data_IF_680893363490
#
_entry.id   IF_680893363490
#
_cell.length_a   1.000
_cell.length_b   1.000
_cell.length_c   1.000
_cell.angle_alpha   90.00
_cell.angle_beta   90.00
_cell.angle_gamma   90.00
#
_symmetry.space_group_name_H-M   'P 1'
#
loop_
_entity.id
_entity.type
_entity.pdbx_description
1 polymer ?
#
# COMPACT_ATOMS: atom_id res chain seq x y z
N UNK A 1 -27.48 -15.72 36.73
CA UNK A 1 -26.29 -15.53 37.55
C UNK A 1 -24.95 -15.41 36.78
N UNK A 2 -24.57 -16.28 35.73
CA UNK A 2 -23.10 -16.66 35.65
C UNK A 2 -22.47 -15.08 34.53
N UNK A 3 -23.10 -14.13 34.08
CA UNK A 3 -22.94 -13.03 33.31
C UNK A 3 -22.87 -11.55 34.48
N UNK A 4 -23.25 -12.19 35.76
CA UNK A 4 -22.91 -10.84 36.80
C UNK A 4 -22.01 -11.66 37.33
N UNK A 5 -20.98 -12.69 37.43
CA UNK A 5 -19.72 -12.82 37.89
C UNK A 5 -18.14 -12.97 36.87
N UNK A 6 -18.61 -12.69 36.11
CA UNK A 6 -17.61 -12.45 34.88
C UNK A 6 -17.55 -10.79 35.06
N UNK A 7 -18.13 -10.31 35.35
CA UNK A 7 -18.33 -8.45 35.21
C UNK A 7 -17.83 -8.58 36.48
N UNK A 8 -17.97 -9.31 37.74
CA UNK A 8 -17.03 -8.46 39.03
C UNK A 8 -15.66 -9.06 38.63
N UNK A 9 -14.81 -10.27 38.33
CA UNK A 9 -13.77 -10.06 38.02
C UNK A 9 -13.05 -9.23 37.07
N UNK A 10 -13.53 -8.61 36.18
CA UNK A 10 -12.99 -7.49 35.27
C UNK A 10 -13.16 -6.37 36.10
N UNK A 11 -13.99 -5.68 37.26
CA UNK A 11 -13.59 -4.63 37.57
C UNK A 11 -12.90 -5.11 38.33
N UNK A 12 -12.69 -6.62 39.75
CA UNK A 12 -11.99 -6.83 40.50
C UNK A 12 -10.32 -6.20 39.58
N UNK A 13 -10.23 -6.57 38.53
CA UNK A 13 -8.34 -6.89 38.14
C UNK A 13 -8.53 -4.99 37.41
N UNK A 14 -9.39 -4.61 37.26
CA UNK A 14 -8.85 -2.63 36.84
C UNK A 14 -8.83 -2.40 38.00
N UNK A 15 -9.58 -2.82 39.52
CA UNK A 15 -9.14 -1.92 40.82
C UNK A 15 -8.00 -2.33 41.03
N UNK A 16 -7.23 -4.06 40.84
CA UNK A 16 -5.52 -4.18 41.13
C UNK A 16 -5.24 -3.28 40.39
N UNK A 17 -5.42 -3.07 38.98
CA UNK A 17 -4.30 -2.15 38.09
C UNK A 17 -4.21 -0.63 38.81
N UNK A 18 -5.26 -0.54 39.10
CA UNK A 18 -5.31 1.22 39.79
C UNK A 18 -4.48 1.35 40.86
N UNK A 19 -4.51 0.51 42.01
CA UNK A 19 -3.66 0.78 43.39
C UNK A 19 -2.62 0.09 42.67
N UNK A 20 -2.19 -0.73 41.80
CA UNK A 20 -0.44 -1.23 41.05
C UNK A 20 -0.11 0.09 41.23
N UNK A 21 -0.77 0.63 39.78
CA UNK A 21 -0.15 2.21 39.08
C UNK A 21 -0.11 3.44 40.01
N UNK A 22 -1.05 3.10 41.03
CA UNK A 22 -0.77 4.83 42.25
C UNK A 22 0.29 3.94 43.25
N UNK A 23 0.60 3.16 43.42
CA UNK A 23 1.38 2.79 44.05
C UNK A 23 3.16 2.20 43.79
N UNK A 24 3.38 2.59 41.92
CA UNK A 24 4.60 2.57 41.39
C UNK A 24 4.71 4.00 41.31
N UNK A 25 3.51 4.65 40.68
CA UNK A 25 3.53 6.11 40.61
C UNK A 25 4.01 6.65 42.19
N UNK A 26 3.74 6.50 43.09
CA UNK A 26 4.14 6.80 44.42
C UNK A 26 5.82 6.49 44.70
N UNK A 27 6.08 5.37 44.58
CA UNK A 27 7.49 5.24 45.12
C UNK A 27 8.64 5.73 43.50
N UNK A 28 7.86 6.05 42.55
CA UNK A 28 8.53 6.58 41.51
C UNK A 28 9.01 8.28 41.78
N UNK A 29 7.91 9.01 42.44
CA UNK A 29 7.92 10.20 43.38
C UNK A 29 8.74 10.44 44.24
N UNK A 30 8.98 8.79 45.06
CA UNK A 30 10.53 9.06 46.10
C UNK A 30 11.47 9.25 45.64
N UNK A 31 11.67 8.62 44.36
CA UNK A 31 13.27 8.64 43.26
C UNK A 31 13.49 9.35 42.83
N UNK A 32 12.64 10.35 41.83
CA UNK A 32 12.77 11.65 41.43
C UNK A 32 13.34 12.67 42.56
N UNK A 33 13.20 12.16 43.49
CA UNK A 33 14.48 13.25 44.56
C UNK A 33 15.23 14.34 43.88
N UNK A 34 16.19 13.49 43.67
CA UNK A 34 17.28 13.65 43.11
C UNK A 34 17.42 14.00 41.88
N UNK A 35 18.53 15.33 41.81
CA UNK A 35 18.36 15.83 40.17
C UNK A 35 19.63 15.37 39.43
N UNK A 36 18.97 13.98 39.08
CA UNK A 36 20.27 13.47 37.79
C UNK A 36 19.17 12.48 37.20
N UNK A 37 19.51 12.95 35.68
CA UNK A 37 18.45 12.55 34.37
C UNK A 37 19.13 11.31 34.02
N UNK A 38 19.81 10.25 34.56
CA UNK A 38 20.20 8.86 34.50
C UNK A 38 19.59 8.58 35.61
N UNK A 39 18.79 8.77 36.55
CA UNK A 39 17.87 8.19 37.78
C UNK A 39 16.05 8.59 37.07
N UNK A 40 16.35 9.51 36.00
CA UNK A 40 14.62 9.68 35.45
C UNK A 40 14.90 8.43 34.18
N UNK A 41 16.02 8.53 33.58
CA UNK A 41 15.75 7.29 32.32
C UNK A 41 15.44 6.01 33.13
N UNK A 42 16.44 5.86 34.00
CA UNK A 42 16.03 4.44 34.83
C UNK A 42 14.51 4.02 35.14
N UNK A 43 13.99 5.28 35.88
CA UNK A 43 12.32 5.24 36.52
C UNK A 43 11.56 5.01 35.16
N UNK A 44 12.01 5.58 33.83
CA UNK A 44 10.95 5.28 32.78
C UNK A 44 11.45 4.05 32.19
N UNK A 45 12.70 3.05 32.51
CA UNK A 45 12.99 1.98 32.27
C UNK A 45 12.13 1.11 32.86
N UNK A 46 11.82 1.13 34.65
CA UNK A 46 11.45 0.46 35.10
C UNK A 46 9.86 0.65 34.99
N UNK A 47 9.19 2.23 34.55
CA UNK A 47 7.92 1.87 34.20
C UNK A 47 7.20 1.20 33.11
N UNK A 48 8.22 0.98 31.81
CA UNK A 48 8.02 0.54 30.69
C UNK A 48 7.83 -0.81 31.19
N UNK A 49 8.71 -1.32 32.02
CA UNK A 49 8.81 -2.68 32.15
C UNK A 49 7.90 -3.54 33.15
N UNK A 50 7.55 -2.40 34.32
CA UNK A 50 6.51 -2.94 34.83
C UNK A 50 4.73 -2.71 34.18
N UNK A 51 4.92 -1.86 32.99
CA UNK A 51 3.84 -1.77 32.61
C UNK A 51 3.95 -2.97 31.62
N UNK A 52 4.95 -3.70 30.81
CA UNK A 52 5.59 -4.61 30.24
C UNK A 52 4.84 -6.13 30.77
N UNK A 53 5.28 -6.21 31.94
CA UNK A 53 4.98 -7.50 32.61
C UNK A 53 3.34 -7.64 33.88
N UNK A 54 2.74 -5.97 33.68
CA UNK A 54 1.61 -6.37 34.11
C UNK A 54 1.17 -6.98 32.74
N UNK A 55 0.76 -6.04 31.57
CA UNK A 55 0.11 -6.59 30.18
C UNK A 55 0.47 -7.99 29.89
N UNK A 56 1.74 -8.34 30.43
CA UNK A 56 1.95 -9.89 30.01
C UNK A 56 1.14 -10.85 31.05
N UNK A 57 0.70 -10.26 32.81
CA UNK A 57 0.22 -11.13 33.49
C UNK A 57 -1.58 -10.63 33.12
N UNK A 58 -1.67 -9.49 32.33
CA UNK A 58 -3.38 -9.50 32.47
C UNK A 58 -3.38 -10.38 31.19
N UNK A 59 -3.05 -10.58 30.02
CA UNK A 59 -2.83 -11.58 29.08
C UNK A 59 -2.53 -13.04 28.96
N UNK A 60 -1.53 -13.47 30.25
CA UNK A 60 -1.00 -14.91 30.73
C UNK A 60 -0.15 -15.12 29.53
N UNK A 61 0.51 -14.03 28.94
CA UNK A 61 1.41 -14.38 28.27
C UNK A 61 2.73 -13.53 28.22
N UNK A 62 3.98 -13.71 28.60
CA UNK A 62 5.23 -13.17 28.31
C UNK A 62 5.47 -13.47 26.66
N UNK A 63 4.87 -12.50 26.22
CA UNK A 63 4.43 -12.88 24.35
C UNK A 63 5.87 -12.59 23.51
N UNK A 64 7.09 -12.16 24.29
CA UNK A 64 8.33 -12.27 23.56
C UNK A 64 8.63 -13.51 23.77
N UNK A 65 9.10 -14.66 22.93
CA UNK A 65 9.53 -16.09 23.26
C UNK A 65 11.06 -16.01 22.61
N UNK A 66 12.76 -15.85 22.80
CA UNK A 66 13.26 -16.42 21.98
C UNK A 66 13.07 -17.88 20.69
N UNK A 67 13.77 -17.55 19.99
CA UNK A 67 13.79 -19.04 18.69
C UNK A 67 14.42 -20.48 19.94
N UNK A 68 15.44 -19.93 20.15
CA UNK A 68 15.72 -21.68 20.89
C UNK A 68 14.71 -21.89 22.34
N UNK A 69 13.75 -21.44 22.72
CA UNK A 69 12.80 -21.68 23.71
C UNK A 69 11.42 -22.20 22.88
N UNK A 70 11.47 -21.76 21.81
CA UNK A 70 10.36 -22.44 20.35
C UNK A 70 10.62 -23.78 19.77
N UNK A 71 11.79 -23.61 19.65
CA UNK A 71 12.16 -25.35 18.73
C UNK A 71 11.59 -25.94 19.59
N UNK A 72 12.00 -26.22 20.63
CA UNK A 72 11.48 -27.09 21.93
C UNK A 72 9.80 -27.58 21.81
N UNK A 73 9.27 -26.79 21.74
CA UNK A 73 7.46 -26.54 21.62
C UNK A 73 7.27 -27.24 20.78
N UNK A 74 7.81 -26.95 19.16
CA UNK A 74 7.00 -27.12 18.43
C UNK A 74 7.91 -28.42 16.77
N UNK A 75 6.89 -29.44 17.03
CA UNK A 75 7.66 -30.56 16.34
C UNK A 75 7.57 -30.47 14.62
N UNK A 76 9.25 -29.65 14.49
CA UNK A 76 9.01 -29.28 12.73
C UNK A 76 9.42 -30.74 12.26
N UNK A 77 8.75 -30.64 10.94
CA UNK A 77 9.19 -31.30 9.81
C UNK A 77 10.36 -30.71 8.77
N UNK A 78 10.81 -31.19 8.17
CA UNK A 78 11.85 -31.10 7.05
C UNK A 78 11.01 -29.61 5.99
N UNK A 79 11.70 -28.78 5.83
CA UNK A 79 11.33 -27.50 5.05
C UNK A 79 12.07 -27.87 3.81
N UNK A 80 11.36 -27.04 2.56
CA UNK A 80 11.70 -27.45 1.28
C UNK A 80 13.23 -25.95 1.64
N UNK A 81 14.31 -26.53 0.65
CA UNK A 81 15.63 -25.95 0.40
C UNK A 81 15.37 -24.46 0.22
N UNK A 82 15.82 -23.65 0.76
CA UNK A 82 15.90 -22.42 0.40
C UNK A 82 16.53 -22.05 -1.19
N UNK A 83 15.54 -21.50 -2.09
CA UNK A 83 16.09 -21.03 -3.81
C UNK A 83 16.62 -19.86 -3.00
N UNK A 84 18.24 -19.29 -2.73
CA UNK A 84 18.77 -18.14 -2.92
C UNK A 84 19.36 -18.11 -4.29
N UNK A 85 19.57 -16.55 -4.94
CA UNK A 85 20.30 -16.49 -6.35
C UNK A 85 20.76 -15.14 -5.66
N UNK A 86 22.17 -15.23 -5.30
CA UNK A 86 22.87 -13.90 -4.65
C UNK A 86 23.14 -13.94 -2.85
N UNK A 87 23.94 -12.69 -2.64
CA UNK A 87 23.50 -12.55 -1.18
C UNK A 87 22.09 -10.95 -1.17
N UNK A 88 21.05 -11.94 -0.44
CA UNK A 88 19.86 -11.20 -0.43
C UNK A 88 20.45 -10.14 0.88
N UNK A 89 21.34 -9.72 1.09
CA UNK A 89 21.37 -8.89 2.40
C UNK A 89 22.43 -7.49 2.19
N UNK A 90 23.09 -7.68 0.54
CA UNK A 90 23.93 -6.44 0.62
C UNK A 90 23.11 -5.54 -0.51
N UNK A 91 21.44 -5.21 0.10
CA UNK A 91 20.37 -4.60 -1.00
C UNK A 91 19.25 -4.13 0.20
N UNK A 92 20.00 -4.38 1.71
CA UNK A 92 18.82 -3.74 2.46
C UNK A 92 19.09 -2.36 2.38
N UNK A 93 18.62 -1.77 1.97
CA UNK A 93 18.81 -0.12 1.81
C UNK A 93 18.72 0.58 3.13
N UNK A 94 19.16 1.79 3.58
CA UNK A 94 18.68 2.11 4.89
C UNK A 94 17.80 2.56 4.99
N UNK A 95 17.00 2.23 6.35
CA UNK A 95 16.40 2.92 7.22
C UNK A 95 14.82 2.99 5.98
N UNK A 96 13.74 1.99 6.24
CA UNK A 96 12.45 1.86 5.66
C UNK A 96 11.98 1.19 5.97
N UNK A 97 10.03 1.11 5.11
CA UNK A 97 9.47 -0.14 5.69
C UNK A 97 9.01 -1.32 4.40
N UNK A 98 9.78 -1.87 4.97
CA UNK A 98 9.48 -2.87 3.25
C UNK A 98 8.57 -3.85 3.76
N UNK A 99 8.11 -3.94 2.41
CA UNK A 99 6.94 -4.84 2.09
C UNK A 99 7.16 -6.32 1.52
N UNK A 100 7.30 -7.46 1.90
CA UNK A 100 7.52 -8.58 1.53
C UNK A 100 6.25 -9.57 0.58
N UNK A 101 5.73 -9.84 -0.48
CA UNK A 101 4.65 -10.46 -0.87
C UNK A 101 5.27 -11.48 -1.76
N UNK A 102 4.34 -12.60 -1.05
CA UNK A 102 4.80 -14.30 -1.63
C UNK A 102 3.44 -14.53 -2.58
N UNK A 103 3.60 -15.36 -3.76
CA UNK A 103 2.77 -15.75 -4.35
C UNK A 103 1.46 -16.53 -3.74
N UNK A 104 1.68 -17.44 -2.58
CA UNK A 104 1.09 -17.85 -1.33
C UNK A 104 1.48 -16.94 -0.10
N UNK A 105 0.57 -17.91 0.96
CA UNK A 105 0.70 -17.28 2.16
C UNK A 105 1.98 -18.06 3.02
N UNK A 106 2.80 -19.22 2.10
CA UNK A 106 3.89 -19.59 3.03
C UNK A 106 5.16 -19.59 2.36
N UNK A 107 5.03 -18.95 1.21
CA UNK A 107 6.98 -18.51 0.44
C UNK A 107 7.31 -17.20 1.34
N UNK A 108 6.34 -16.14 1.36
CA UNK A 108 6.71 -14.66 2.39
C UNK A 108 7.21 -15.28 3.89
N UNK A 109 6.48 -15.88 4.71
CA UNK A 109 6.75 -16.09 6.33
C UNK A 109 8.08 -16.88 6.13
N UNK A 110 7.88 -17.93 5.23
CA UNK A 110 9.62 -18.87 5.29
C UNK A 110 10.60 -17.96 4.34
N UNK A 111 10.38 -16.70 3.88
CA UNK A 111 11.44 -16.22 3.00
C UNK A 111 12.02 -15.24 4.63
N UNK A 112 11.10 -14.61 5.07
CA UNK A 112 11.17 -14.07 5.71
C UNK A 112 11.82 -14.58 7.37
N UNK A 113 11.85 -15.88 7.36
CA UNK A 113 12.16 -16.58 8.34
C UNK A 113 13.93 -16.54 7.74
N UNK A 114 14.17 -17.19 6.92
CA UNK A 114 15.31 -16.98 6.37
C UNK A 114 16.48 -15.60 6.07
N UNK A 115 15.49 -14.77 5.99
CA UNK A 115 16.20 -13.37 6.45
C UNK A 115 16.40 -13.09 8.07
N UNK A 116 15.48 -13.40 8.93
CA UNK A 116 15.65 -13.70 10.38
C UNK A 116 16.85 -13.93 10.53
N UNK A 117 17.56 -15.45 10.16
CA UNK A 117 17.91 -16.36 10.38
C UNK A 117 19.93 -15.88 10.01
N UNK A 118 19.85 -15.27 8.60
CA UNK A 118 21.42 -14.15 8.06
C UNK A 118 21.46 -13.45 8.63
N UNK A 119 21.07 -12.23 9.40
CA UNK A 119 21.20 -11.01 9.55
C UNK A 119 21.65 -11.35 11.05
N UNK A 120 20.66 -12.28 12.03
CA UNK A 120 20.70 -12.80 13.24
C UNK A 120 21.92 -13.65 13.19
N UNK A 121 22.68 -14.45 12.30
CA UNK A 121 23.44 -15.34 12.73
C UNK A 121 24.81 -14.64 12.39
N UNK A 122 25.01 -13.69 11.55
CA UNK A 122 25.87 -12.58 11.08
C UNK A 122 25.94 -11.50 12.25
N UNK A 123 24.97 -11.66 13.32
CA UNK A 123 25.20 -10.60 14.39
C UNK A 123 26.19 -11.78 15.32
N UNK A 124 25.73 -12.74 15.46
CA UNK A 124 26.09 -13.61 16.24
C UNK A 124 27.80 -14.31 16.26
N UNK A 125 28.08 -14.12 14.78
CA UNK A 125 29.23 -14.89 14.18
C UNK A 125 30.48 -13.43 14.36
N UNK A 126 29.58 -12.09 13.71
CA UNK A 126 30.41 -10.88 14.41
C UNK A 126 30.49 -10.16 15.72
N UNK A 127 30.02 -11.21 16.44
CA UNK A 127 30.14 -10.56 17.49
C UNK A 127 29.45 -8.86 17.40
N UNK A 128 27.87 -8.84 16.82
CA UNK A 128 27.51 -7.17 16.84
C UNK A 128 28.30 -6.49 15.79
N UNK A 129 28.95 -6.92 14.83
CA UNK A 129 29.81 -5.93 14.21
C UNK A 129 28.67 -5.68 12.37
N UNK A 130 28.42 -6.90 12.45
CA UNK A 130 27.80 -7.45 11.35
C UNK A 130 26.34 -8.18 11.15
N UNK A 131 25.41 -7.43 10.95
CA UNK A 131 23.70 -8.00 10.73
C UNK A 131 23.15 -7.87 12.08
N UNK A 132 22.12 -7.89 12.68
CA UNK A 132 21.41 -7.35 13.73
C UNK A 132 20.15 -8.61 14.83
N UNK A 133 20.04 -8.27 15.57
CA UNK A 133 19.03 -9.11 16.28
C UNK A 133 17.65 -8.57 15.49
N UNK A 134 16.93 -10.00 15.66
CA UNK A 134 15.39 -9.58 15.09
C UNK A 134 14.25 -10.18 15.91
N UNK A 135 13.21 -8.87 15.90
CA UNK A 135 11.83 -9.53 16.22
C UNK A 135 10.78 -9.71 15.00
N UNK A 136 10.22 -10.72 15.62
CA UNK A 136 9.38 -11.55 14.63
C UNK A 136 7.92 -11.53 15.18
N UNK A 137 6.92 -10.73 14.65
CA UNK A 137 5.86 -10.30 14.91
C UNK A 137 4.93 -11.91 13.92
N UNK A 138 4.84 -12.94 14.77
CA UNK A 138 4.04 -13.83 13.85
C UNK A 138 2.45 -14.25 14.38
N UNK A 139 1.58 -12.78 14.06
CA UNK A 139 0.13 -12.62 13.74
C UNK A 139 -0.82 -13.72 13.85
N UNK A 140 -1.40 -14.27 14.22
CA UNK A 140 -2.73 -14.86 14.27
C UNK A 140 -2.40 -16.43 13.50
N UNK A 141 -1.22 -16.52 13.09
CA UNK A 141 -0.80 -17.89 12.60
C UNK A 141 0.29 -18.40 13.64
N UNK A 142 0.49 -20.15 13.56
CA UNK A 142 1.24 -20.62 14.37
C UNK A 142 2.93 -20.17 13.64
N UNK A 143 3.50 -19.77 14.67
CA UNK A 143 4.82 -19.50 14.08
C UNK A 143 5.29 -20.30 13.41
N UNK A 144 5.37 -21.52 13.36
CA UNK A 144 5.84 -22.53 12.83
C UNK A 144 6.56 -22.32 11.20
N UNK A 145 6.00 -21.36 10.48
CA UNK A 145 6.40 -21.42 9.03
C UNK A 145 7.63 -20.76 8.64
N UNK A 146 8.14 -19.48 9.46
CA UNK A 146 9.23 -18.89 10.09
C UNK A 146 10.28 -19.97 10.76
N UNK A 147 9.50 -20.20 11.85
CA UNK A 147 10.96 -21.21 12.83
C UNK A 147 11.08 -22.34 11.54
N UNK A 148 10.52 -23.25 10.99
CA UNK A 148 10.74 -24.33 10.18
C UNK A 148 12.21 -23.46 9.35
N UNK A 149 11.45 -22.23 8.63
CA UNK A 149 12.61 -21.65 7.76
C UNK A 149 14.10 -21.51 8.20
N UNK A 150 14.38 -20.79 9.75
CA UNK A 150 15.57 -20.84 10.51
C UNK A 150 15.86 -22.42 10.95
N UNK A 151 15.46 -23.13 11.14
CA UNK A 151 15.74 -24.69 11.41
C UNK A 151 16.51 -25.10 9.81
N UNK A 152 15.74 -24.82 9.13
CA UNK A 152 16.09 -25.62 7.70
C UNK A 152 17.76 -24.82 7.42
N UNK A 153 17.46 -23.54 7.47
CA UNK A 153 18.57 -22.81 7.74
C UNK A 153 19.71 -23.18 8.68
N UNK A 154 19.45 -23.46 9.57
CA UNK A 154 20.61 -24.00 10.98
C UNK A 154 21.46 -25.36 10.42
N UNK A 155 20.38 -26.36 9.96
CA UNK A 155 20.99 -27.75 9.20
C UNK A 155 21.85 -27.21 8.42
N UNK A 156 21.13 -26.33 7.19
CA UNK A 156 22.09 -26.18 6.10
C UNK A 156 23.71 -25.39 6.40
N UNK A 157 23.20 -24.77 7.28
CA UNK A 157 24.59 -24.42 7.63
C UNK A 157 25.51 -25.06 7.96
N UNK A 158 25.52 -25.94 9.42
CA UNK A 158 25.29 -26.83 9.57
C UNK A 158 26.04 -27.96 8.90
N UNK A 159 25.58 -28.35 7.88
CA UNK A 159 25.79 -29.19 7.59
C UNK A 159 27.09 -28.61 5.75
N UNK A 160 27.33 -27.61 5.43
CA UNK A 160 27.58 -27.19 4.19
C UNK A 160 29.02 -26.44 4.65
N UNK A 161 28.95 -25.30 5.51
CA UNK A 161 29.98 -24.90 6.09
C UNK A 161 29.61 -23.35 5.15
N UNK A 162 28.74 -23.03 4.56
CA UNK A 162 28.83 -22.36 3.26
C UNK A 162 28.07 -21.08 3.72
N UNK A 163 28.03 -20.11 4.32
CA UNK A 163 27.68 -18.78 4.65
C UNK A 163 29.01 -18.04 4.96
N UNK A 164 30.37 -18.49 4.89
CA UNK A 164 31.35 -17.46 5.74
C UNK A 164 32.23 -17.38 4.50
N UNK A 165 31.82 -16.40 3.58
CA UNK A 165 32.91 -16.26 2.64
C UNK A 165 33.29 -14.65 2.51
N UNK A 166 32.60 -13.73 3.26
CA UNK A 166 33.36 -12.80 3.62
C UNK A 166 33.49 -12.41 4.89
N UNK A 167 33.23 -13.34 6.12
CA UNK A 167 34.13 -13.20 7.15
C UNK A 167 35.56 -14.17 7.41
N UNK A 168 36.39 -13.27 7.73
CA UNK A 168 37.76 -13.77 7.76
C UNK A 168 37.58 -15.45 8.49
N UNK A 169 38.26 -16.47 8.18
CA UNK A 169 37.97 -17.79 7.48
C UNK A 169 38.19 -18.09 9.26
N UNK A 170 38.21 -17.85 10.27
CA UNK A 170 38.22 -18.18 11.50
C UNK A 170 36.94 -17.99 12.15
N UNK A 171 35.97 -17.60 11.89
CA UNK A 171 34.30 -18.04 12.62
C UNK A 171 34.29 -19.07 12.14
N UNK A 172 34.68 -19.90 12.59
CA UNK A 172 33.75 -21.56 11.99
C UNK A 172 33.53 -21.98 13.19
N UNK A 173 32.19 -20.98 14.04
CA UNK A 173 31.64 -21.55 14.97
C UNK A 173 30.26 -22.32 14.49
N UNK A 174 30.15 -23.20 15.59
CA UNK A 174 28.68 -23.69 15.24
C UNK A 174 27.70 -22.73 15.91
N UNK A 175 26.95 -22.54 14.59
CA UNK A 175 25.45 -21.81 15.57
C UNK A 175 24.74 -22.55 16.45
N UNK A 176 24.61 -22.29 17.64
CA UNK A 176 24.06 -22.25 18.61
C UNK A 176 22.35 -21.88 18.50
N UNK A 177 21.11 -22.82 17.77
CA UNK A 177 20.03 -22.52 17.88
C UNK A 177 19.95 -21.88 19.37
N UNK A 178 19.90 -22.36 20.63
CA UNK A 178 19.62 -22.10 21.58
C UNK A 178 19.77 -20.33 21.76
N UNK A 179 20.91 -19.86 21.04
CA UNK A 179 21.69 -18.43 21.24
C UNK A 179 21.10 -17.30 20.03
N UNK A 180 20.63 -18.19 19.33
CA UNK A 180 20.30 -16.98 17.91
C UNK A 180 19.51 -16.01 18.47
N UNK A 181 19.93 -14.54 18.00
CA UNK A 181 19.14 -13.71 18.79
C UNK A 181 18.01 -13.42 17.91
N UNK A 182 17.05 -14.21 17.59
CA UNK A 182 15.72 -14.15 17.17
C UNK A 182 14.66 -14.46 17.95
N UNK A 183 13.49 -13.01 18.23
CA UNK A 183 12.60 -13.41 19.20
C UNK A 183 10.82 -13.21 18.55
N UNK A 184 10.26 -13.61 19.05
CA UNK A 184 9.15 -13.97 18.66
C UNK A 184 8.18 -13.86 19.52
N UNK A 185 6.78 -12.66 18.90
CA UNK A 185 5.94 -12.33 19.31
C UNK A 185 4.70 -13.09 18.51
N UNK A 186 3.87 -14.01 19.88
CA UNK A 186 3.00 -14.91 19.33
C UNK A 186 1.51 -14.61 19.22
N UNK A 187 1.25 -12.88 19.16
CA UNK A 187 -0.58 -12.60 19.27
C UNK A 187 -1.17 -13.23 17.97
N UNK A 188 -2.69 -13.27 18.10
CA UNK A 188 -3.20 -13.06 17.13
C UNK A 188 -3.39 -11.60 16.39
N UNK A 189 -3.41 -11.01 16.48
CA UNK A 189 -3.27 -9.48 16.71
C UNK A 189 -3.06 -8.64 17.61
N UNK A 190 -2.31 -7.11 16.59
CA UNK A 190 -1.56 -6.47 17.67
C UNK A 190 -1.85 -5.15 17.23
N UNK A 191 -1.83 -4.21 18.13
CA UNK A 191 -2.18 -2.76 17.97
C UNK A 191 -0.82 -1.90 17.46
N UNK A 192 -0.30 -0.94 16.89
CA UNK A 192 0.61 0.17 16.75
C UNK A 192 1.04 0.44 17.92
N UNK A 193 0.68 0.82 19.10
CA UNK A 193 1.34 0.99 19.91
C UNK A 193 1.66 0.23 20.92
N UNK A 194 1.35 -1.02 21.00
CA UNK A 194 1.64 -2.05 21.16
C UNK A 194 3.33 -3.12 20.44
N UNK A 195 3.13 -2.29 19.05
CA UNK A 195 4.15 -2.53 18.03
C UNK A 195 5.14 -1.98 19.02
N UNK A 196 5.08 -0.17 18.72
CA UNK A 196 5.94 0.55 19.10
C UNK A 196 6.54 0.40 20.69
N UNK A 197 5.90 0.02 21.59
CA UNK A 197 6.16 -0.06 22.85
C UNK A 197 7.27 -1.17 22.92
N UNK A 198 6.93 -2.95 22.20
CA UNK A 198 8.09 -3.37 22.19
C UNK A 198 8.85 -3.72 21.74
N UNK A 199 9.28 -2.73 20.63
CA UNK A 199 9.74 -2.21 19.90
C UNK A 199 11.14 -1.44 20.60
N UNK A 200 10.75 -0.33 21.13
CA UNK A 200 11.14 0.64 22.06
C UNK A 200 12.35 -0.67 23.02
N UNK A 201 11.71 -1.31 23.96
CA UNK A 201 12.25 -2.13 25.11
C UNK A 201 13.16 -3.29 24.30
N UNK A 202 12.57 -3.91 23.23
CA UNK A 202 13.44 -4.83 22.10
C UNK A 202 14.57 -4.39 21.72
N UNK A 203 14.73 -3.01 21.77
CA UNK A 203 15.91 -2.20 21.18
C UNK A 203 16.68 -1.76 22.10
N UNK A 204 16.43 -1.19 23.19
CA UNK A 204 16.80 -1.21 24.64
C UNK A 204 17.92 -2.42 25.09
N UNK A 205 17.11 -3.19 25.23
CA UNK A 205 17.52 -4.56 26.04
C UNK A 205 18.27 -5.50 25.58
N UNK A 206 17.93 -5.84 24.37
CA UNK A 206 18.75 -6.81 23.38
C UNK A 206 19.03 -6.21 21.69
N UNK A 207 18.80 -5.13 21.77
CA UNK A 207 19.70 -4.06 20.76
C UNK A 207 18.91 -4.40 19.36
N UNK A 208 17.68 -4.48 19.11
CA UNK A 208 17.06 -5.06 18.35
C UNK A 208 17.09 -3.78 16.96
N UNK A 209 17.80 -4.13 15.84
CA UNK A 209 16.96 -2.87 14.63
C UNK A 209 16.27 -3.78 13.56
N UNK A 210 15.84 -4.65 13.30
CA UNK A 210 14.81 -5.42 12.49
C UNK A 210 13.87 -5.58 13.36
N UNK A 211 12.62 -5.60 12.69
CA UNK A 211 11.47 -5.80 12.80
C UNK A 211 10.85 -6.44 11.91
N UNK A 212 10.24 -7.69 11.96
CA UNK A 212 8.98 -8.10 10.90
C UNK A 212 7.85 -8.85 11.54
N UNK A 213 7.24 -8.41 10.63
CA UNK A 213 5.48 -7.81 10.91
C UNK A 213 5.04 -8.80 10.53
N UNK A 214 4.13 -10.44 10.55
CA UNK A 214 3.53 -11.41 9.79
C UNK A 214 2.26 -12.10 10.33
N UNK A 215 0.77 -11.15 9.91
CA UNK A 215 0.76 -10.38 8.88
C UNK A 215 0.27 -8.85 8.93
N UNK A 216 0.70 -7.87 8.09
CA UNK A 216 -0.30 -6.36 8.05
C UNK A 216 -1.59 -6.13 8.48
N UNK A 217 -2.69 -7.47 7.55
CA UNK A 217 -3.74 -7.67 8.08
C UNK A 217 -4.63 -7.43 9.57
N UNK A 218 -3.49 -7.97 10.54
CA UNK A 218 -3.43 -8.23 12.12
C UNK A 218 -3.56 -7.59 12.99
N UNK A 219 -2.58 -5.97 12.12
CA UNK A 219 -2.09 -5.17 13.01
C UNK A 219 -3.53 -4.48 13.32
N UNK A 220 -3.58 -3.78 14.25
CA UNK A 220 -5.09 -3.43 14.56
C UNK A 220 -4.52 -1.72 14.70
N UNK A 221 -5.33 -0.44 14.27
CA UNK A 221 -5.70 0.77 14.55
C UNK A 221 -6.88 0.77 15.49
N UNK A 222 -6.24 2.23 16.70
CA UNK A 222 -7.46 2.15 17.53
C UNK A 222 -8.52 2.73 17.17
N UNK A 223 -8.74 3.35 15.73
CA UNK A 223 -9.03 4.12 15.29
C UNK A 223 -9.78 3.68 13.85
N UNK A 224 -11.07 3.13 13.82
CA UNK A 224 -12.41 3.74 12.87
C UNK A 224 -12.12 2.07 12.04
N UNK A 225 -13.30 1.97 12.11
CA UNK A 225 -13.90 0.49 11.30
C UNK A 225 -13.90 1.18 9.86
N UNK A 226 -12.81 0.49 8.50
CA UNK A 226 -13.38 1.52 7.57
C UNK A 226 -12.30 1.02 6.11
N UNK A 227 -12.07 0.28 4.93
CA UNK A 227 -11.41 -0.02 3.58
C UNK A 227 -9.97 0.84 3.63
N UNK A 228 -9.47 2.01 4.29
CA UNK A 228 -8.24 2.72 4.49
C UNK A 228 -7.15 2.36 5.36
N UNK A 229 -7.60 1.16 6.63
CA UNK A 229 -6.59 0.68 7.33
C UNK A 229 -5.51 0.10 6.85
N UNK A 230 -5.24 -0.45 6.14
CA UNK A 230 -3.77 -0.80 6.00
C UNK A 230 -2.92 0.07 5.54
N UNK A 231 -3.17 1.40 5.02
CA UNK A 231 -1.98 2.54 4.09
C UNK A 231 -2.01 3.03 5.33
N UNK A 232 -2.85 3.58 6.48
CA UNK A 232 -2.63 4.35 7.68
C UNK A 232 -2.23 3.77 8.24
N UNK A 233 -2.09 2.04 9.00
CA UNK A 233 -1.19 1.39 9.73
C UNK A 233 0.19 1.55 9.37
N UNK A 234 0.61 1.23 7.90
CA UNK A 234 1.78 1.35 7.02
C UNK A 234 2.14 2.79 7.40
N UNK A 235 1.75 3.82 7.03
CA UNK A 235 2.05 5.15 7.31
C UNK A 235 2.86 5.38 9.14
N UNK A 236 1.88 4.96 9.71
CA UNK A 236 2.55 5.01 11.26
C UNK A 236 3.49 3.94 11.70
N UNK A 237 3.78 3.07 10.72
CA UNK A 237 4.63 2.25 10.52
C UNK A 237 6.10 2.81 10.21
N UNK A 238 5.98 3.65 9.45
CA UNK A 238 6.87 3.99 8.99
C UNK A 238 7.12 5.09 9.80
N UNK A 239 6.24 6.17 10.64
CA UNK A 239 6.40 6.63 11.38
C UNK A 239 7.55 6.92 12.38
N UNK A 240 7.40 5.17 12.96
CA UNK A 240 7.14 4.82 14.19
C UNK A 240 8.70 4.04 14.22
N UNK A 241 9.26 3.74 12.45
CA UNK A 241 10.97 3.00 11.97
C UNK A 241 11.52 4.29 12.44
N UNK A 242 11.04 5.14 11.79
CA UNK A 242 12.32 6.43 11.67
C UNK A 242 12.41 7.12 12.90
N UNK A 243 11.41 6.93 13.89
CA UNK A 243 11.64 7.61 15.26
C UNK A 243 12.21 6.89 15.99
N UNK A 244 12.01 5.23 15.99
CA UNK A 244 13.17 4.55 16.65
C UNK A 244 14.69 4.20 16.09
N UNK A 245 14.66 4.73 14.53
CA UNK A 245 15.82 4.26 13.79
C UNK A 245 16.28 2.70 13.57
N UNK A 246 15.18 2.33 13.75
CA UNK A 246 14.76 0.82 12.76
C UNK A 246 14.68 0.57 11.64
N UNK A 247 14.57 -0.79 11.24
CA UNK A 247 14.21 -1.03 10.08
C UNK A 247 12.85 -1.80 10.15
N UNK A 248 11.52 -2.13 9.62
CA UNK A 248 10.58 -2.45 9.11
C UNK A 248 10.57 -3.56 8.12
N UNK A 249 10.30 -4.53 8.46
CA UNK A 249 9.51 -5.59 7.15
C UNK A 249 8.31 -6.12 7.34
N UNK A 250 7.55 -5.57 6.10
CA UNK A 250 5.99 -6.53 6.51
C UNK A 250 5.54 -7.33 5.20
N UNK A 251 4.75 -8.16 5.86
CA UNK A 251 4.03 -9.02 5.06
C UNK A 251 3.07 -8.82 5.00
N UNK A 252 2.38 -8.82 3.19
CA UNK A 252 1.39 -9.00 3.18
C UNK A 252 0.60 -10.27 2.61
N UNK A 253 -0.29 -11.01 2.94
CA UNK A 253 -0.68 -12.01 2.82
C UNK A 253 -2.07 -12.07 1.65
N UNK A 254 -2.17 -10.31 1.52
CA UNK A 254 -3.48 -9.81 0.51
C UNK A 254 -3.84 -10.89 -0.79
N UNK A 255 -4.43 -11.63 -1.17
CA UNK A 255 -4.84 -12.04 -2.15
C UNK A 255 -5.02 -11.02 -3.40
N UNK A 256 -4.66 -10.71 -4.26
CA UNK A 256 -4.75 -9.70 -5.14
C UNK A 256 -6.16 -10.48 -5.65
N UNK A 257 -7.00 -9.64 -5.63
CA UNK A 257 -8.50 -9.55 -5.87
C UNK A 257 -8.04 -8.47 -7.34
N UNK A 258 -7.52 -9.62 -8.42
CA UNK A 258 -7.55 -9.09 -9.78
C UNK A 258 -9.41 -8.07 -10.11
N UNK A 259 -9.16 -7.04 -9.96
CA UNK A 259 -10.22 -6.03 -10.31
C UNK A 259 -10.86 -6.75 -11.24
N UNK A 260 -12.11 -7.49 -11.61
CA UNK A 260 -12.77 -8.01 -12.54
C UNK A 260 -13.20 -6.82 -13.87
N UNK A 261 -12.21 -6.10 -14.46
CA UNK A 261 -12.65 -4.96 -15.01
C UNK A 261 -13.42 -5.50 -16.25
N UNK A 262 -15.14 -5.43 -15.80
CA UNK A 262 -16.08 -5.68 -16.72
C UNK A 262 -16.16 -4.65 -17.98
N UNK A 263 -15.44 -4.70 -19.32
CA UNK A 263 -16.10 -4.00 -20.77
C UNK A 263 -17.67 -3.59 -20.15
N UNK A 264 -17.83 -2.15 -20.24
CA UNK A 264 -19.66 -1.75 -20.43
C UNK A 264 -19.92 -1.98 -22.08
N UNK A 265 -20.92 -2.00 -22.04
CA UNK A 265 -21.51 -1.81 -23.46
C UNK A 265 -22.40 -0.60 -23.63
N UNK A 266 -22.15 0.39 -24.50
CA UNK A 266 -22.06 1.61 -24.91
C UNK A 266 -23.49 2.06 -24.79
N UNK A 267 -24.39 0.31 -26.09
CA UNK A 267 -25.68 0.84 -25.31
C UNK A 267 -26.37 1.28 -24.27
N UNK A 268 -26.22 0.35 -23.22
CA UNK A 268 -26.81 0.15 -22.06
C UNK A 268 -26.12 1.10 -21.13
N UNK A 269 -25.60 2.46 -21.04
CA UNK A 269 -25.36 3.73 -20.64
C UNK A 269 -26.40 4.48 -20.45
N UNK A 270 -26.93 5.61 -19.76
CA UNK A 270 -27.28 6.71 -19.83
C UNK A 270 -26.80 7.79 -20.52
N UNK A 271 -27.67 8.25 -20.76
CA UNK A 271 -26.93 9.75 -21.60
C UNK A 271 -25.92 10.95 -20.72
N UNK A 272 -26.08 11.24 -19.44
CA UNK A 272 -24.55 11.18 -19.14
C UNK A 272 -23.66 10.31 -18.60
N UNK A 273 -24.18 9.29 -18.58
CA UNK A 273 -22.67 8.03 -18.68
C UNK A 273 -22.07 8.06 -20.02
N UNK A 274 -23.21 8.01 -20.42
CA UNK A 274 -22.10 8.79 -22.21
C UNK A 274 -21.83 9.28 -22.33
N UNK A 275 -22.21 10.35 -22.14
CA UNK A 275 -20.98 11.62 -21.81
C UNK A 275 -19.83 11.53 -21.18
N UNK A 276 -19.70 11.18 -20.31
CA UNK A 276 -18.54 10.73 -19.20
C UNK A 276 -17.83 9.99 -20.37
N UNK A 277 -18.52 9.13 -20.78
CA UNK A 277 -17.96 7.40 -21.51
C UNK A 277 -16.96 8.38 -22.65
N UNK A 278 -18.09 9.08 -23.32
CA UNK A 278 -17.52 9.61 -24.88
C UNK A 278 -15.94 10.75 -24.65
N UNK A 279 -16.32 11.65 -23.37
CA UNK A 279 -15.52 12.48 -23.14
C UNK A 279 -13.72 11.49 -22.57
N UNK A 280 -14.17 10.44 -21.81
CA UNK A 280 -12.73 9.81 -21.61
C UNK A 280 -12.37 9.20 -22.66
N UNK A 281 -12.58 8.30 -23.62
CA UNK A 281 -12.53 8.08 -25.35
C UNK A 281 -11.94 8.89 -26.10
N UNK A 282 -12.52 10.23 -26.25
CA UNK A 282 -11.76 11.15 -26.99
C UNK A 282 -10.14 11.83 -26.06
N UNK A 283 -10.40 11.48 -24.94
CA UNK A 283 -8.95 12.24 -23.94
C UNK A 283 -8.23 11.60 -24.13
N UNK A 284 -8.91 10.12 -24.09
CA UNK A 284 -7.61 8.86 -24.52
C UNK A 284 -7.05 9.02 -25.55
N UNK A 285 -7.47 8.94 -26.50
CA UNK A 285 -7.06 9.59 -28.38
C UNK A 285 -6.30 10.91 -28.33
N UNK A 286 -6.77 11.97 -27.69
CA UNK A 286 -5.79 13.13 -27.63
C UNK A 286 -4.59 13.14 -27.25
N UNK A 287 -4.48 11.97 -25.78
CA UNK A 287 -3.39 11.51 -25.43
C UNK A 287 -2.25 10.92 -26.32
N UNK A 288 -2.55 10.47 -27.30
CA UNK A 288 -1.81 9.81 -28.12
C UNK A 288 -0.32 11.44 -28.84
N UNK A 289 -1.14 12.01 -29.13
CA UNK A 289 -1.29 13.19 -29.70
C UNK A 289 -0.46 14.53 -29.19
N UNK A 290 -0.11 14.10 -27.29
CA UNK A 290 0.36 15.03 -26.47
C UNK A 290 -0.47 15.58 -25.98
N UNK A 291 -1.66 16.04 -26.23
CA UNK A 291 -2.67 16.48 -25.69
C UNK A 291 -3.58 16.22 -23.86
N UNK A 292 -2.99 16.95 -23.16
CA UNK A 292 -4.11 16.69 -21.64
C UNK A 292 -5.76 17.41 -21.79
N UNK A 293 -6.90 16.90 -20.99
CA UNK A 293 -7.76 17.45 -21.10
C UNK A 293 -8.24 17.57 -19.76
N UNK A 294 -9.01 18.63 -19.85
CA UNK A 294 -9.58 19.14 -18.19
C UNK A 294 -11.57 19.08 -19.06
N UNK A 295 -12.07 18.45 -18.21
CA UNK A 295 -13.66 18.90 -18.48
C UNK A 295 -14.04 19.95 -17.28
N UNK A 296 -14.84 20.64 -18.05
CA UNK A 296 -15.44 21.65 -17.48
C UNK A 296 -16.83 21.32 -16.81
N UNK A 297 -17.32 21.97 -16.17
CA UNK A 297 -18.01 21.69 -15.13
C UNK A 297 -19.60 22.85 -15.71
N UNK A 298 -19.38 23.63 -16.57
CA UNK A 298 -20.16 24.60 -16.85
C UNK A 298 -19.58 25.16 -18.22
N UNK A 299 -20.69 25.51 -18.87
CA UNK A 299 -20.43 25.75 -20.55
C UNK A 299 -19.45 27.14 -20.86
N UNK A 300 -18.44 26.89 -20.26
CA UNK A 300 -17.39 27.94 -20.62
C UNK A 300 -17.22 27.87 -22.40
N UNK A 301 -17.82 29.24 -22.62
CA UNK A 301 -17.65 29.80 -23.92
C UNK A 301 -18.41 28.46 -25.29
N UNK A 302 -19.00 27.90 -24.79
CA UNK A 302 -19.66 26.57 -25.56
C UNK A 302 -18.52 25.60 -25.96
N UNK A 303 -17.90 25.29 -24.80
CA UNK A 303 -16.98 23.89 -24.83
C UNK A 303 -17.11 23.55 -23.70
N UNK A 304 -16.94 22.50 -23.62
CA UNK A 304 -17.31 20.70 -22.93
C UNK A 304 -15.95 20.42 -22.30
N UNK A 305 -15.22 20.28 -22.68
CA UNK A 305 -13.89 20.83 -22.32
C UNK A 305 -12.26 21.25 -22.55
N UNK A 306 -11.36 21.63 -22.50
CA UNK A 306 -10.30 21.74 -23.04
C UNK A 306 -8.91 20.77 -22.90
N UNK A 307 -7.90 20.72 -23.94
CA UNK A 307 -7.21 20.01 -24.75
C UNK A 307 -6.16 21.22 -25.03
N UNK A 308 -4.95 21.07 -23.80
CA UNK A 308 -3.66 21.61 -24.11
C UNK A 308 -2.37 20.79 -24.07
N UNK A 309 -1.76 21.17 -25.11
CA UNK A 309 -0.64 20.82 -25.87
C UNK A 309 0.30 20.98 -24.39
N UNK A 310 0.99 19.44 -24.49
CA UNK A 310 2.78 19.29 -23.65
C UNK A 310 3.31 20.44 -23.83
N UNK A 311 3.62 20.48 -25.38
CA UNK A 311 4.37 22.40 -25.36
C UNK A 311 3.72 23.19 -25.09
N UNK A 312 3.04 23.93 -24.55
CA UNK A 312 2.44 25.06 -23.86
C UNK A 312 2.09 25.94 -24.83
N UNK A 313 1.80 25.68 -26.37
CA UNK A 313 1.21 26.88 -27.02
C UNK A 313 0.08 26.92 -27.63
N UNK A 314 -0.90 25.29 -27.42
CA UNK A 314 -2.08 25.08 -27.91
C UNK A 314 -3.28 24.59 -26.94
N UNK A 315 -4.04 25.38 -26.94
CA UNK A 315 -5.26 25.10 -26.26
C UNK A 315 -6.48 25.12 -26.78
N UNK A 316 -6.75 24.02 -27.24
CA UNK A 316 -8.07 23.63 -28.02
C UNK A 316 -9.39 24.01 -26.93
N UNK A 317 -10.59 25.10 -27.13
CA UNK A 317 -11.86 24.73 -26.57
C UNK A 317 -12.39 23.69 -27.50
N UNK A 318 -12.99 22.50 -26.73
CA UNK A 318 -13.46 21.15 -27.59
C UNK A 318 -15.05 21.28 -26.93
N UNK A 319 -15.87 20.90 -28.09
CA UNK A 319 -17.26 20.51 -27.80
C UNK A 319 -17.30 19.31 -27.97
N UNK A 320 -17.43 18.46 -27.53
CA UNK A 320 -18.25 16.96 -27.59
C UNK A 320 -20.00 16.97 -27.25
N UNK A 321 -19.94 16.27 -29.27
CA UNK A 321 -21.28 15.77 -29.33
C UNK A 321 -21.73 14.51 -29.79
N UNK A 322 -22.31 13.73 -29.56
CA UNK A 322 -23.18 12.25 -29.68
C UNK A 322 -22.62 12.07 -30.84
N UNK A 323 -22.74 12.96 -32.06
CA UNK A 323 -23.11 12.78 -33.65
C UNK A 323 -22.41 14.35 -34.22
N UNK A 324 -22.58 14.39 -35.67
CA UNK A 324 -22.09 15.33 -36.54
C UNK A 324 -23.22 16.31 -36.38
N UNK A 325 -22.73 17.15 -35.58
CA UNK A 325 -23.43 18.55 -35.39
C UNK A 325 -22.87 19.62 -35.57
N UNK A 326 -23.43 20.76 -36.42
CA UNK A 326 -23.38 22.37 -36.49
C UNK A 326 -24.38 22.95 -35.90
N UNK A 327 -23.84 24.27 -35.18
CA UNK A 327 -24.99 25.16 -34.68
C UNK A 327 -24.27 26.80 -34.88
N UNK A 328 -25.23 27.63 -35.19
CA UNK A 328 -24.75 29.02 -35.60
C UNK A 328 -24.09 29.85 -34.26
N UNK A 329 -24.84 29.19 -32.86
CA UNK A 329 -24.34 29.79 -31.69
C UNK A 329 -22.80 29.10 -31.56
N UNK A 330 -22.07 28.70 -31.94
CA UNK A 330 -21.08 28.32 -32.10
C UNK A 330 -19.59 29.08 -33.03
N UNK A 331 -20.54 30.12 -34.12
CA UNK A 331 -19.99 30.99 -35.30
C UNK A 331 -19.08 31.53 -34.88
N UNK A 332 -17.71 31.48 -34.96
CA UNK A 332 -16.57 32.86 -34.55
C UNK A 332 -16.62 32.26 -33.22
N UNK A 333 -16.48 31.60 -32.48
CA UNK A 333 -16.11 30.90 -31.45
C UNK A 333 -14.47 30.73 -31.09
N UNK A 334 -14.00 29.85 -32.42
CA UNK A 334 -12.76 29.55 -32.23
C UNK A 334 -13.01 28.00 -31.59
N UNK A 335 -14.18 27.61 -31.63
CA UNK A 335 -14.04 25.85 -30.84
C UNK A 335 -14.18 24.77 -31.44
N UNK A 336 -13.63 23.69 -31.27
CA UNK A 336 -13.09 22.80 -32.03
C UNK A 336 -14.61 21.98 -31.78
N UNK A 337 -15.40 21.16 -32.60
CA UNK A 337 -16.31 20.27 -32.42
C UNK A 337 -16.01 18.60 -32.55
N UNK A 338 -15.82 17.83 -31.61
CA UNK A 338 -15.75 16.39 -31.73
C UNK A 338 -16.97 15.84 -31.68
N UNK A 339 -16.73 14.39 -32.84
CA UNK A 339 -18.18 13.28 -32.59
C UNK A 339 -17.38 12.15 -33.42
N UNK A 340 -18.44 11.35 -32.91
CA UNK A 340 -18.09 9.87 -33.79
C UNK A 340 -18.81 10.04 -34.94
N UNK A 341 -18.57 8.86 -35.74
CA UNK A 341 -19.45 8.38 -36.88
C UNK A 341 -18.94 7.15 -36.17
N UNK A 342 -20.32 6.55 -36.50
CA UNK A 342 -20.43 5.09 -35.50
C UNK A 342 -20.91 4.89 -33.92
N UNK A 343 -21.10 4.13 -33.99
CA UNK A 343 -21.39 3.98 -32.17
C UNK A 343 -20.45 3.38 -31.70
N UNK A 344 -20.53 4.29 -30.11
CA UNK A 344 -19.34 3.49 -28.93
C UNK A 344 -17.95 3.79 -29.40
N UNK A 345 -17.11 2.43 -30.10
CA UNK A 345 -15.82 2.51 -30.67
C UNK A 345 -16.08 3.47 -31.93
N UNK A 346 -16.34 3.65 -32.55
CA UNK A 346 -17.22 4.70 -34.25
C UNK A 346 -15.54 5.64 -34.30
N UNK A 347 -15.20 6.01 -35.24
CA UNK A 347 -14.01 6.93 -35.56
C UNK A 347 -14.66 8.25 -35.26
N UNK A 348 -13.70 8.96 -34.13
CA UNK A 348 -13.61 9.71 -33.66
C UNK A 348 -13.05 11.30 -34.74
N UNK A 349 -13.83 12.31 -35.05
CA UNK A 349 -12.97 13.58 -35.09
C UNK A 349 -12.97 14.62 -34.82
N UNK A 350 -12.09 15.45 -34.89
CA UNK A 350 -11.70 16.44 -34.60
C UNK A 350 -11.70 18.02 -35.36
N UNK A 351 -12.60 18.34 -35.16
CA UNK A 351 -12.47 19.92 -36.53
C UNK A 351 -12.96 21.17 -36.04
N UNK A 352 -12.57 21.86 -36.50
CA UNK A 352 -12.82 23.49 -35.99
C UNK A 352 -14.37 23.78 -36.34
N UNK A 353 -14.67 24.40 -35.75
CA UNK A 353 -16.21 24.25 -35.62
C UNK A 353 -16.79 25.26 -37.47
N UNK A 354 -16.34 26.13 -37.50
CA UNK A 354 -16.37 26.71 -39.00
C UNK A 354 -16.35 26.27 -39.98
N UNK A 355 -15.24 25.17 -39.89
CA UNK A 355 -14.10 24.67 -40.74
C UNK A 355 -15.70 23.77 -41.10
N UNK A 356 -15.84 23.04 -40.06
CA UNK A 356 -16.98 21.70 -40.63
C UNK A 356 -18.16 22.68 -41.18
N UNK A 357 -19.11 24.02 -40.83
CA UNK A 357 -19.93 24.60 -41.61
C UNK A 357 -19.98 25.03 -42.78
N UNK A 358 -18.51 25.12 -43.17
CA UNK A 358 -17.90 25.13 -44.68
C UNK A 358 -18.36 24.36 -45.42
N UNK A 359 -17.31 22.88 -45.04
CA UNK A 359 -17.68 21.81 -45.12
C UNK A 359 -18.95 20.95 -45.67
N UNK A 360 -19.89 21.13 -44.85
CA UNK A 360 -21.31 21.51 -44.67
C UNK A 360 -22.00 21.09 -45.99
N UNK A 361 -22.04 22.84 -45.74
CA UNK A 361 -22.77 24.09 -46.64
C UNK A 361 -22.67 23.54 -48.28
N UNK A 362 -21.19 23.60 -49.07
CA UNK A 362 -20.37 23.53 -49.93
C UNK A 362 -21.08 22.12 -50.66
N UNK A 363 -20.93 20.99 -49.32
CA UNK A 363 -21.11 19.31 -50.50
C UNK A 363 -22.52 18.27 -49.66
N UNK A 364 -23.29 19.18 -49.04
CA UNK A 364 -24.63 18.22 -48.63
C UNK A 364 -26.12 19.31 -49.49
N UNK A 365 -25.34 20.28 -49.56
CA UNK A 365 -26.71 21.32 -49.85
C UNK A 365 -27.33 21.29 -48.37
N UNK A 366 -26.85 22.79 -47.39
CA UNK A 366 -28.47 23.16 -46.93
C UNK A 366 -29.35 23.78 -47.76
N UNK A 367 -30.65 22.61 -47.87
CA UNK A 367 -31.72 23.01 -48.95
C UNK A 367 -32.10 24.24 -48.98
N UNK A 368 -31.41 25.26 -50.26
CA UNK A 368 -31.51 26.49 -50.90
C UNK A 368 -30.61 27.31 -50.33
N UNK A 369 -30.28 28.37 -51.39
CA UNK A 369 -29.47 29.59 -51.03
C UNK A 369 -29.61 30.43 -50.36
N UNK A 370 -30.21 30.24 -49.13
CA UNK A 370 -30.69 31.35 -47.61
C UNK A 370 -31.04 30.33 -47.09
N UNK A 371 -30.30 30.50 -45.86
CA UNK A 371 -29.90 29.55 -44.62
C UNK A 371 -31.17 29.11 -43.83
N UNK A 372 -31.94 28.11 -44.01
CA UNK A 372 -32.72 27.50 -43.49
C UNK A 372 -31.81 26.20 -42.34
N UNK A 373 -31.48 26.74 -41.34
CA UNK A 373 -31.12 26.08 -40.59
C UNK A 373 -32.34 25.43 -39.84
N UNK A 374 -32.76 24.50 -39.65
CA UNK A 374 -33.79 23.98 -39.03
C UNK A 374 -34.44 24.75 -37.51
N UNK A 375 -35.33 24.86 -37.07
CA UNK A 375 -36.24 25.79 -35.97
C UNK A 375 -34.85 25.81 -34.86
N UNK A 376 -34.13 26.70 -34.91
CA UNK A 376 -33.37 26.91 -33.75
C UNK A 376 -32.05 27.14 -34.01
N UNK A 377 -31.78 26.96 -35.11
CA UNK A 377 -29.92 27.32 -35.59
C UNK A 377 -28.94 26.45 -35.31
N UNK A 378 -29.82 24.94 -35.77
CA UNK A 378 -28.97 23.96 -35.63
C UNK A 378 -28.75 22.96 -36.67
N UNK A 379 -27.72 22.12 -37.07
CA UNK A 379 -28.45 20.98 -38.16
C UNK A 379 -26.95 19.98 -37.27
N UNK A 380 -27.85 19.02 -38.07
CA UNK A 380 -27.37 17.55 -37.35
C UNK A 380 -27.62 16.14 -38.01
N UNK A 381 -26.49 15.21 -38.33
CA UNK A 381 -27.16 14.02 -39.46
C UNK A 381 -26.89 12.89 -38.58
N UNK A 382 -27.17 11.60 -38.35
CA UNK A 382 -26.79 10.57 -38.28
C UNK A 382 -27.34 9.16 -38.83
N UNK A 383 -26.65 8.54 -39.75
CA UNK A 383 -25.29 8.67 -40.54
C UNK A 383 -25.22 9.88 -41.42
N UNK A 384 -24.25 10.51 -41.38
CA UNK A 384 -23.59 11.46 -42.47
C UNK A 384 -23.47 10.63 -43.85
N UNK A 385 -23.65 11.67 -45.24
CA UNK A 385 -23.79 10.85 -46.64
C UNK A 385 -21.98 10.55 -46.51
N UNK A 386 -21.63 9.51 -47.20
CA UNK A 386 -20.33 8.82 -47.81
C UNK A 386 -19.21 9.81 -48.29
N UNK A 387 -19.90 11.17 -48.75
CA UNK A 387 -19.05 12.12 -49.42
C UNK A 387 -18.36 12.98 -47.92
N UNK A 388 -19.14 13.41 -47.02
CA UNK A 388 -19.10 13.86 -46.05
C UNK A 388 -18.27 13.47 -45.43
N UNK A 389 -18.11 11.85 -44.64
CA UNK A 389 -17.05 11.21 -44.32
C UNK A 389 -15.59 11.49 -45.01
N UNK A 390 -15.69 10.80 -46.39
CA UNK A 390 -14.60 10.79 -46.87
C UNK A 390 -13.57 13.07 -46.71
N UNK A 391 -14.57 13.34 -46.64
CA UNK A 391 -14.17 14.86 -46.65
C UNK A 391 -14.04 15.34 -44.99
N UNK A 392 -14.23 14.40 -44.30
CA UNK A 392 -13.64 13.95 -42.68
C UNK A 392 -12.64 13.38 -42.29
N UNK A 393 -11.94 12.35 -43.16
CA UNK A 393 -10.64 11.42 -42.98
C UNK A 393 -9.92 12.51 -42.52
N UNK A 394 -9.59 13.57 -43.20
CA UNK A 394 -8.07 14.05 -42.45
C UNK A 394 -7.99 14.36 -41.19
N UNK A 395 -9.46 14.51 -40.63
CA UNK A 395 -9.53 15.14 -39.40
C UNK A 395 -9.93 13.85 -38.53
N UNK A 396 -10.07 12.62 -38.59
CA UNK A 396 -9.94 11.66 -37.70
C UNK A 396 -8.52 11.42 -36.60
N UNK A 397 -9.45 11.08 -35.29
CA UNK A 397 -8.63 10.83 -34.40
C UNK A 397 -7.85 9.95 -34.04
#
# INVERSE_FOLDING_TARGET
>A
MKRKRSLNMETASLIKLIDHLEQNLLDLKGQLRGDDKASAIKVIEQLEQNLYDFGAELTGTSQVKRYGELVDEFVLTEAPKPIFAGDPFRDLKPLSVSQLQGSDNYQASHTAGFIAFGLACRFQVSQGEQGTPVLYFALGKSPEHPLKAVQSAIEEQNSKQLWTSDLNSDATGSIFAETLPIYFHQDDEVTIPSIKRLSRMMLRTQDVHLIIIDDLERVTSISSEGSGESTEILFQLEVMAKELNIEVLVINHGEQQAVDLKKVEYNDLNSKQKEIYNFQTVAGKLAEYGFNCIKLADDWNGADFLAYHYQGNETLKVQLKSRLTVSQHYIGKEIYMTFPIGDGDGDWYLIEHDRLVEMVRENIGIRGAETNWTDGGIYHVSPPNALIVKLLEPFKL
#
